data_IF_589730302642
#
_entry.id   IF_589730302642
#
_cell.length_a   1.000
_cell.length_b   1.000
_cell.length_c   1.000
_cell.angle_alpha   90.00
_cell.angle_beta   90.00
_cell.angle_gamma   90.00
#
_symmetry.space_group_name_H-M   'P 1'
#
loop_
_entity.id
_entity.type
_entity.pdbx_description
1 polymer ?
#
# COMPACT_ATOMS: atom_id res chain seq x y z
N UNK A 1 0.37 5.76 -11.12
CA UNK A 1 1.37 7.23 -11.04
C UNK A 1 0.99 7.21 -9.27
N UNK A 2 0.14 6.96 -8.48
CA UNK A 2 0.31 7.12 -7.41
C UNK A 2 1.31 6.53 -6.39
N UNK A 3 2.06 5.00 -6.58
CA UNK A 3 2.68 4.69 -6.02
C UNK A 3 4.30 5.35 -5.85
N UNK A 4 4.21 5.72 -6.98
CA UNK A 4 5.44 6.97 -6.83
C UNK A 4 5.43 8.06 -6.30
N UNK A 5 4.49 8.82 -6.04
CA UNK A 5 4.50 9.52 -5.32
C UNK A 5 4.33 9.47 -3.30
N UNK A 6 4.01 7.95 -3.80
CA UNK A 6 3.89 8.05 -2.28
C UNK A 6 5.95 7.67 -1.95
N UNK A 7 6.12 6.94 -3.09
CA UNK A 7 7.46 6.35 -3.09
C UNK A 7 8.40 8.06 -2.57
N UNK A 8 7.94 9.02 -3.72
CA UNK A 8 8.55 10.70 -3.10
C UNK A 8 8.09 11.38 -2.03
N UNK A 9 6.82 11.07 -0.95
CA UNK A 9 6.43 11.53 0.00
C UNK A 9 7.27 10.81 1.13
N UNK A 10 7.24 9.06 1.38
CA UNK A 10 8.27 8.38 2.02
C UNK A 10 9.91 8.74 2.05
N UNK A 11 10.18 9.21 0.63
CA UNK A 11 11.62 9.79 0.66
C UNK A 11 11.73 10.95 1.53
N UNK A 12 10.80 11.99 1.19
CA UNK A 12 11.09 13.41 2.26
C UNK A 12 10.53 13.38 4.00
N UNK A 13 9.62 12.85 3.95
CA UNK A 13 8.88 12.77 5.56
C UNK A 13 9.68 11.46 6.24
N UNK A 14 10.27 10.19 6.03
CA UNK A 14 10.55 8.94 6.70
C UNK A 14 9.67 8.43 6.67
N UNK A 15 8.21 8.31 5.97
CA UNK A 15 7.04 7.87 6.49
C UNK A 15 6.22 7.60 5.55
N UNK A 16 5.64 6.92 5.36
CA UNK A 16 4.03 6.86 4.73
C UNK A 16 3.01 7.39 5.48
N UNK A 17 2.87 7.25 6.47
CA UNK A 17 1.57 8.30 6.82
C UNK A 17 0.97 9.43 5.97
N UNK A 18 0.81 9.56 5.31
CA UNK A 18 0.27 10.76 4.44
C UNK A 18 -1.12 11.39 5.06
N UNK A 19 -1.10 12.37 5.75
CA UNK A 19 -2.39 13.12 5.96
C UNK A 19 -3.65 13.02 4.98
N UNK A 20 -5.00 12.69 5.64
CA UNK A 20 -6.15 12.48 5.10
C UNK A 20 -6.42 13.54 4.31
N UNK A 21 -6.23 14.91 5.33
CA UNK A 21 -5.96 16.79 4.50
C UNK A 21 -4.74 16.74 4.04
N UNK A 22 -4.56 16.43 2.68
CA UNK A 22 -2.99 16.53 2.16
C UNK A 22 -2.89 17.86 0.89
N UNK A 23 -2.57 18.63 1.61
CA UNK A 23 -2.85 20.14 0.65
C UNK A 23 -2.55 20.42 -0.45
N UNK A 24 -0.63 20.02 -0.64
CA UNK A 24 0.18 19.78 -1.39
C UNK A 24 -0.16 18.45 -2.39
N UNK A 25 -1.04 17.63 -1.90
CA UNK A 25 -1.07 16.10 -2.76
C UNK A 25 -2.94 15.60 -2.08
N UNK A 26 -4.09 16.22 -2.23
CA UNK A 26 -5.17 15.90 -1.76
C UNK A 26 -4.93 14.39 -2.70
N UNK A 27 -4.71 14.04 -3.61
CA UNK A 27 -5.21 12.93 -4.59
C UNK A 27 -4.28 11.66 -3.57
N UNK A 28 -3.06 11.64 -3.28
CA UNK A 28 -2.70 10.92 -2.94
C UNK A 28 -3.20 10.55 -1.20
N UNK A 29 -3.62 11.76 -0.23
CA UNK A 29 -4.22 11.07 1.05
C UNK A 29 -5.60 10.23 0.42
N UNK A 30 -6.32 10.68 -0.49
CA UNK A 30 -7.56 9.83 -0.61
C UNK A 30 -6.63 8.24 -1.07
N UNK A 31 -6.04 8.32 -1.79
CA UNK A 31 -5.59 7.14 -2.50
C UNK A 31 -5.13 6.05 -1.58
N UNK A 32 -4.04 6.59 -0.10
CA UNK A 32 -3.88 5.65 1.10
C UNK A 32 -5.16 5.40 1.74
N UNK A 33 -5.65 6.32 1.29
CA UNK A 33 -7.20 5.72 2.73
C UNK A 33 -7.86 4.45 2.24
N UNK A 34 -7.98 5.04 0.05
CA UNK A 34 -8.40 3.43 -0.48
C UNK A 34 -7.57 2.17 -0.36
N UNK A 35 -6.57 2.24 0.04
CA UNK A 35 -5.44 1.24 -0.11
C UNK A 35 -5.58 0.54 1.42
N UNK A 36 -5.74 1.02 2.40
CA UNK A 36 -6.12 0.74 3.99
C UNK A 36 -7.06 0.14 3.87
N UNK A 37 -8.38 1.22 3.44
CA UNK A 37 -9.71 0.07 3.54
C UNK A 37 -10.02 -0.73 3.03
N UNK A 38 -8.85 -1.23 1.30
CA UNK A 38 -9.07 -2.38 0.69
C UNK A 38 -8.24 -3.82 0.90
N UNK A 39 -7.26 -2.91 1.69
CA UNK A 39 -6.40 -4.22 2.77
C UNK A 39 -6.98 -4.47 3.93
N UNK A 40 -8.12 -4.05 5.20
CA UNK A 40 -9.34 -4.25 5.56
C UNK A 40 -10.26 -5.19 5.02
N UNK A 41 -10.17 -5.14 3.77
CA UNK A 41 -11.28 -6.41 3.51
C UNK A 41 -10.62 -7.57 3.28
N UNK A 42 -9.34 -7.65 2.59
CA UNK A 42 -8.49 -8.61 2.13
C UNK A 42 -7.32 -9.53 3.33
N UNK A 43 -7.54 -8.77 4.54
CA UNK A 43 -6.62 -9.00 5.87
C UNK A 43 -7.03 -10.28 6.72
N UNK A 44 -8.09 -11.23 6.48
CA UNK A 44 -8.79 -12.35 6.30
C UNK A 44 -8.10 -13.28 5.18
N UNK A 45 -7.44 -12.83 4.40
CA UNK A 45 -6.84 -14.05 3.30
C UNK A 45 -4.98 -14.24 4.16
N UNK A 46 -5.27 -15.33 5.20
CA UNK A 46 -4.45 -16.04 5.72
C UNK A 46 -3.61 -16.52 4.67
N UNK A 47 -3.53 -16.58 3.21
CA UNK A 47 -2.78 -17.36 2.22
C UNK A 47 -2.38 -15.90 1.32
N UNK A 48 -2.26 -15.01 1.75
CA UNK A 48 -1.22 -13.38 1.26
C UNK A 48 -0.32 -14.33 0.85
N UNK A 49 0.43 -14.56 1.72
CA UNK A 49 2.49 -14.95 2.22
C UNK A 49 2.38 -15.79 1.19
N UNK A 50 1.44 -17.53 0.99
CA UNK A 50 1.81 -18.37 0.65
C UNK A 50 1.47 -17.88 -0.87
N UNK A 51 0.70 -16.84 -1.34
CA UNK A 51 0.17 -16.61 -2.71
C UNK A 51 1.80 -15.78 -2.99
N UNK A 52 2.34 -14.21 -2.52
CA UNK A 52 3.42 -14.20 -2.92
C UNK A 52 4.58 -14.62 -2.90
N UNK A 53 4.30 -16.07 -2.11
CA UNK A 53 5.82 -16.42 -2.59
C UNK A 53 5.78 -17.02 -4.12
N UNK A 54 4.45 -18.04 -4.60
CA UNK A 54 4.61 -18.59 -5.49
C UNK A 54 4.36 -17.50 -6.67
N UNK A 55 3.91 -16.36 -6.55
CA UNK A 55 3.44 -15.10 -7.68
C UNK A 55 5.09 -14.68 -7.88
N UNK A 56 6.08 -14.66 -6.70
CA UNK A 56 7.40 -14.58 -6.78
C UNK A 56 8.30 -15.13 -7.74
N UNK A 57 7.78 -16.40 -7.84
CA UNK A 57 8.71 -17.52 -8.43
C UNK A 57 8.40 -17.29 -9.84
N UNK A 58 7.09 -17.13 -10.50
CA UNK A 58 6.64 -17.03 -12.06
C UNK A 58 6.97 -15.78 -12.42
N UNK A 59 7.51 -14.90 -12.21
CA UNK A 59 8.34 -13.84 -12.87
C UNK A 59 8.40 -13.59 -14.69
N UNK A 60 7.93 -13.53 -15.60
CA UNK A 60 8.14 -12.62 -16.25
C UNK A 60 6.73 -12.13 -16.67
N UNK A 61 6.26 -11.05 -16.58
CA UNK A 61 5.79 -10.10 -16.70
C UNK A 61 5.48 -8.67 -16.30
N UNK A 62 6.52 -8.13 -16.80
CA UNK A 62 6.13 -6.60 -17.69
C UNK A 62 5.11 -6.01 -17.66
N UNK A 63 5.42 -4.89 -17.24
CA UNK A 63 4.19 -3.82 -17.70
C UNK A 63 3.46 -3.78 -19.03
N UNK A 64 2.25 -3.46 -18.26
CA UNK A 64 0.85 -3.47 -19.11
C UNK A 64 -0.29 -2.96 -18.08
N UNK A 65 -0.63 -1.60 -18.22
CA UNK A 65 -1.86 -1.01 -17.68
C UNK A 65 -2.39 -1.76 -16.23
N UNK A 66 -2.03 -0.49 -15.14
CA UNK A 66 -3.61 -0.52 -14.04
C UNK A 66 -4.97 -0.29 -14.43
N UNK A 67 -5.50 -1.43 -14.45
CA UNK A 67 -6.78 -1.52 -15.38
C UNK A 67 -7.62 -0.37 -14.60
N UNK A 68 -8.08 0.26 -14.96
CA UNK A 68 -9.05 1.63 -14.52
C UNK A 68 -10.76 0.71 -14.76
N UNK A 69 -10.36 -0.27 -13.75
CA UNK A 69 -12.11 0.00 -12.88
C UNK A 69 -12.34 -2.33 -13.12
N UNK A 70 -10.73 -2.94 -12.89
CA UNK A 70 -10.88 -4.33 -12.68
C UNK A 70 -9.78 -4.89 -11.56
N UNK A 71 -10.67 -4.81 -10.36
CA UNK A 71 -9.77 -5.11 -9.45
C UNK A 71 -9.41 -7.01 -9.22
N UNK A 72 -8.83 -7.56 -9.78
CA UNK A 72 -8.17 -8.57 -9.94
C UNK A 72 -7.51 -8.96 -8.72
N UNK A 73 -7.57 -10.21 -7.88
CA UNK A 73 -6.89 -10.47 -6.88
C UNK A 73 -5.49 -10.57 -7.17
N UNK A 74 -4.91 -11.11 -8.63
CA UNK A 74 -3.34 -10.91 -8.46
C UNK A 74 -3.15 -9.50 -8.52
N UNK A 75 -3.88 -8.15 -9.64
CA UNK A 75 -3.67 -6.91 -8.78
C UNK A 75 -3.30 -6.15 -7.55
N UNK A 76 -4.45 -6.67 -6.75
CA UNK A 76 -4.25 -6.74 -5.54
C UNK A 76 -3.33 -6.87 -4.03
N UNK A 77 -2.75 -7.99 -4.90
CA UNK A 77 -1.79 -9.14 -4.05
C UNK A 77 -0.53 -8.30 -4.54
N UNK A 78 0.19 -7.87 -5.98
CA UNK A 78 1.01 -7.26 -6.29
C UNK A 78 0.98 -5.97 -5.70
N UNK A 79 -0.25 -4.78 -5.41
CA UNK A 79 0.12 -3.53 -4.89
C UNK A 79 -0.06 -4.27 -3.26
N UNK A 80 -0.07 -5.04 -2.77
CA UNK A 80 -0.07 -5.06 -1.18
C UNK A 80 1.75 -4.91 -1.13
N UNK A 81 1.99 -6.53 -2.07
CA UNK A 81 3.66 -6.98 -1.87
C UNK A 81 4.50 -5.26 -1.69
N UNK A 82 3.92 -4.44 -3.46
CA UNK A 82 4.84 -3.30 -3.57
C UNK A 82 4.48 -2.35 -2.66
N UNK A 83 3.73 -2.25 -1.75
CA UNK A 83 3.56 -0.97 -0.67
C UNK A 83 4.21 -1.65 0.70
N UNK A 84 4.08 -3.12 0.68
CA UNK A 84 4.83 -3.65 1.71
C UNK A 84 6.65 -3.32 1.68
N UNK A 85 7.01 -3.48 0.71
CA UNK A 85 8.93 -2.81 0.56
C UNK A 85 9.12 -2.41 0.98
N UNK A 86 8.02 -0.68 0.72
CA UNK A 86 8.21 0.39 1.11
C UNK A 86 7.98 0.62 2.61
N UNK A 87 7.67 -0.40 3.51
CA UNK A 87 7.19 -0.06 4.85
C UNK A 87 5.49 0.58 5.04
N UNK A 88 5.00 0.17 3.83
CA UNK A 88 3.50 1.12 3.79
C UNK A 88 2.44 0.48 5.35
N UNK A 89 2.07 2.07 6.12
CA UNK A 89 1.74 0.95 7.44
C UNK A 89 0.03 1.46 6.89
N UNK A 90 -0.26 0.24 6.94
CA UNK A 90 -1.66 0.04 6.94
C UNK A 90 -2.61 0.33 7.79
N UNK A 91 -1.80 -0.29 8.89
CA UNK A 91 -3.13 0.78 10.27
C UNK A 91 -2.78 1.86 11.17
N UNK A 92 -2.67 2.86 11.07
CA UNK A 92 -2.34 4.48 11.00
C UNK A 92 -2.50 4.74 12.74
N UNK A 93 -3.62 3.94 13.22
CA UNK A 93 -4.10 4.24 14.39
C UNK A 93 -2.71 3.35 15.42
N UNK A 94 -3.23 1.92 14.78
CA UNK A 94 -1.83 1.08 16.00
C UNK A 94 -0.48 1.61 15.83
N UNK A 95 0.04 2.68 14.69
CA UNK A 95 1.35 3.36 14.89
C UNK A 95 1.45 4.45 15.47
N UNK A 96 0.54 5.13 15.29
CA UNK A 96 0.29 6.18 16.32
C UNK A 96 0.70 5.96 17.33
N UNK A 97 -0.24 5.01 18.26
CA UNK A 97 -0.37 4.51 19.29
C UNK A 97 1.02 3.73 20.07
N UNK A 98 1.59 3.09 18.84
CA UNK A 98 2.77 2.79 19.29
C UNK A 98 4.13 3.54 19.34
N UNK A 99 4.03 5.32 18.69
CA UNK A 99 4.96 6.34 18.67
C UNK A 99 4.76 7.17 20.25
N UNK A 100 3.24 7.34 20.39
CA UNK A 100 3.39 7.44 21.95
C UNK A 100 4.23 6.72 22.92
N UNK A 101 3.76 5.52 22.69
CA UNK A 101 4.50 4.72 23.82
C UNK A 101 6.14 4.60 23.82
N UNK A 102 6.45 4.80 22.69
CA UNK A 102 7.91 4.85 22.25
C UNK A 102 8.54 6.10 23.07
N UNK A 103 8.24 7.15 23.20
CA UNK A 103 8.17 8.50 23.71
C UNK A 103 8.15 8.42 25.16
#
# INVERSE_FOLDING_TARGET
QMYQRLVAFRKEHNSTLVPQEYDEDPELGLWTITQRDMYGEFSNIDELEDLTESISQSFNYTSREESKNGLTLEGIVIRIVRLNDIGFVWDPLGEQWMENYRK
#
